data_IF_766252916680
#
_entry.id   IF_766252916680
#
_cell.length_a   1.000
_cell.length_b   1.000
_cell.length_c   1.000
_cell.angle_alpha   90.00
_cell.angle_beta   90.00
_cell.angle_gamma   90.00
#
_symmetry.space_group_name_H-M   'P 1'
#
loop_
_entity.id
_entity.type
_entity.pdbx_description
1 polymer ?
#
# COMPACT_ATOMS: atom_id res chain seq x y z
N UNK A 1 6.60 4.24 -39.88
CA UNK A 1 7.24 3.61 -39.01
C UNK A 1 6.14 3.67 -37.88
N UNK A 2 5.95 2.67 -37.39
CA UNK A 2 5.08 1.87 -36.61
C UNK A 2 5.95 1.10 -35.46
N UNK A 3 7.15 1.88 -34.85
CA UNK A 3 7.84 1.21 -33.83
C UNK A 3 7.70 1.69 -32.30
N UNK A 4 6.65 2.82 -31.81
CA UNK A 4 6.73 3.30 -30.84
C UNK A 4 5.56 2.97 -29.96
N UNK A 5 4.36 1.93 -30.31
CA UNK A 5 3.58 1.33 -29.51
C UNK A 5 3.93 0.41 -29.08
N UNK A 6 4.60 -0.17 -29.29
CA UNK A 6 5.15 -1.32 -27.94
C UNK A 6 6.21 -0.56 -27.19
N UNK A 7 5.78 0.59 -27.03
CA UNK A 7 6.83 1.47 -25.92
C UNK A 7 5.54 2.37 -25.04
N UNK A 8 4.75 2.47 -25.51
CA UNK A 8 3.61 3.24 -25.64
C UNK A 8 2.82 2.73 -24.23
N UNK A 9 3.01 1.41 -23.56
CA UNK A 9 2.52 1.20 -22.04
C UNK A 9 3.57 0.99 -21.58
N UNK A 10 4.28 1.83 -20.84
CA UNK A 10 5.53 2.19 -20.17
C UNK A 10 4.80 1.35 -18.72
N UNK A 11 6.63 1.00 -18.15
CA UNK A 11 6.40 0.65 -16.96
C UNK A 11 5.40 1.18 -15.84
N UNK A 12 5.29 2.71 -16.16
CA UNK A 12 4.67 3.65 -15.87
C UNK A 12 3.27 3.76 -16.17
N UNK A 13 2.61 3.33 -17.13
CA UNK A 13 1.47 3.15 -17.59
C UNK A 13 0.47 3.28 -16.40
N UNK A 14 -0.37 4.13 -15.95
CA UNK A 14 -1.65 3.88 -15.07
C UNK A 14 -2.15 2.25 -15.26
N UNK A 15 -2.64 1.71 -16.47
CA UNK A 15 -3.05 1.10 -16.46
C UNK A 15 -2.26 -0.60 -15.83
N UNK A 16 -0.81 -0.12 -16.34
CA UNK A 16 0.39 -1.51 -16.01
C UNK A 16 0.70 -1.74 -15.12
N UNK A 17 0.35 0.05 -14.04
CA UNK A 17 0.63 0.12 -12.48
C UNK A 17 -0.43 -0.51 -11.95
N UNK A 18 -1.72 -0.51 -12.39
CA UNK A 18 -3.15 -1.08 -12.08
C UNK A 18 -2.81 -2.51 -12.29
N UNK A 19 -2.78 -3.13 -12.91
CA UNK A 19 -2.17 -4.37 -13.35
C UNK A 19 -1.28 -4.88 -12.22
N UNK A 20 -0.09 -4.23 -12.01
CA UNK A 20 0.69 -5.23 -11.09
C UNK A 20 0.34 -4.73 -9.50
N UNK A 21 -0.25 -3.74 -9.33
CA UNK A 21 -1.35 -3.75 -7.83
C UNK A 21 -1.89 -5.11 -7.97
N UNK A 22 -2.51 -4.90 -8.28
CA UNK A 22 -3.81 -6.39 -8.96
C UNK A 22 -3.51 -7.67 -8.19
N UNK A 23 -2.18 -7.65 -9.15
CA UNK A 23 -1.52 -8.82 -9.23
C UNK A 23 -0.57 -9.24 -7.39
N UNK A 24 0.00 -7.97 -7.27
CA UNK A 24 0.36 -7.71 -5.65
C UNK A 24 -0.19 -8.36 -4.35
N UNK A 25 -2.10 -7.65 -4.46
CA UNK A 25 -2.91 -8.35 -4.30
C UNK A 25 -3.32 -9.84 -4.31
N UNK A 26 -3.70 -10.27 -5.29
CA UNK A 26 -3.82 -11.38 -5.28
C UNK A 26 -2.63 -12.69 -4.77
N UNK A 27 -1.87 -12.21 -4.81
CA UNK A 27 -0.81 -12.71 -4.23
C UNK A 27 -0.60 -12.87 -2.73
N UNK A 28 -0.95 -11.77 -2.26
CA UNK A 28 -1.05 -12.03 -0.66
C UNK A 28 -2.36 -12.64 -0.29
N UNK A 29 -3.66 -12.51 -0.75
CA UNK A 29 -4.88 -13.52 -1.08
C UNK A 29 -3.99 -15.29 -1.23
N UNK A 30 -3.72 -15.37 -1.53
CA UNK A 30 -3.33 -16.74 -2.30
C UNK A 30 -2.31 -17.37 -0.92
N UNK A 31 -2.07 -16.45 0.02
CA UNK A 31 -1.17 -17.09 1.48
C UNK A 31 0.44 -16.63 0.87
N UNK A 32 0.97 -15.58 0.51
CA UNK A 32 2.23 -15.07 0.15
C UNK A 32 2.05 -13.62 0.50
N UNK A 33 1.93 -12.91 1.63
CA UNK A 33 2.04 -11.73 2.25
C UNK A 33 3.49 -11.24 1.93
N UNK A 34 4.69 -12.14 2.07
CA UNK A 34 5.85 -11.55 1.84
C UNK A 34 5.91 -11.36 0.06
N UNK A 35 5.62 -11.86 -0.39
CA UNK A 35 5.52 -11.60 -1.80
C UNK A 35 4.76 -10.30 -2.34
N UNK A 36 3.35 -10.07 -1.80
CA UNK A 36 2.51 -8.81 -1.80
C UNK A 36 3.25 -7.57 -1.43
N UNK A 37 3.86 -7.58 -0.41
CA UNK A 37 4.84 -7.02 0.45
C UNK A 37 5.95 -6.24 -0.75
N UNK A 38 6.80 -6.69 -0.98
CA UNK A 38 7.57 -6.86 -2.23
C UNK A 38 6.90 -6.24 -3.48
N UNK A 39 6.38 -6.96 -3.83
CA UNK A 39 5.31 -6.38 -5.14
C UNK A 39 5.26 -4.92 -4.76
N UNK A 40 4.31 -4.68 -3.74
CA UNK A 40 3.51 -3.37 -3.61
C UNK A 40 5.04 -2.09 -3.65
N UNK A 41 6.18 -2.72 -3.04
CA UNK A 41 7.09 -1.81 -2.57
C UNK A 41 7.78 -1.64 -4.17
N UNK A 42 8.10 -2.56 -4.70
CA UNK A 42 8.18 -2.42 -5.93
C UNK A 42 7.88 -1.43 -6.86
N UNK A 43 6.43 -1.01 -6.71
CA UNK A 43 5.67 -0.47 -7.82
C UNK A 43 5.04 0.83 -6.67
N UNK A 44 5.61 1.15 -5.93
CA UNK A 44 5.29 2.70 -4.83
C UNK A 44 5.94 3.90 -5.97
N UNK A 45 7.00 3.73 -6.18
CA UNK A 45 7.93 4.57 -6.81
C UNK A 45 7.54 5.48 -7.90
N UNK A 46 6.96 4.44 -8.69
CA UNK A 46 6.21 4.91 -10.31
C UNK A 46 5.23 4.94 -10.12
N UNK A 47 4.63 4.69 -8.67
CA UNK A 47 2.73 5.15 -8.56
C UNK A 47 3.14 6.54 -7.77
N UNK A 48 4.08 6.64 -7.06
CA UNK A 48 4.49 8.31 -6.41
C UNK A 48 4.62 9.08 -7.74
N UNK A 49 5.89 8.80 -8.48
CA UNK A 49 6.12 9.78 -9.74
C UNK A 49 5.17 10.22 -11.04
N UNK A 50 4.08 8.84 -10.79
CA UNK A 50 3.49 8.66 -11.90
C UNK A 50 1.48 9.86 -11.14
N UNK A 51 1.41 9.13 -9.88
CA UNK A 51 0.46 10.15 -9.32
C UNK A 51 0.27 11.26 -8.39
N UNK A 52 1.53 10.98 -8.01
CA UNK A 52 1.66 11.74 -6.45
C UNK A 52 1.54 11.13 -5.17
N UNK A 53 1.60 11.74 -4.35
CA UNK A 53 2.01 11.18 -2.85
C UNK A 53 0.37 11.13 -2.09
N UNK A 54 -0.28 12.05 -2.59
CA UNK A 54 -1.70 12.21 -2.13
C UNK A 54 -2.40 12.01 -2.89
N UNK A 55 -2.27 11.40 -4.28
CA UNK A 55 -3.63 10.77 -5.12
C UNK A 55 -4.08 9.38 -4.61
N UNK A 56 -5.65 9.17 -4.25
CA UNK A 56 -6.05 8.37 -3.87
C UNK A 56 -5.59 6.31 -4.10
N UNK A 57 -4.77 6.82 -4.84
CA UNK A 57 -4.68 5.44 -5.82
C UNK A 57 -2.97 5.28 -4.84
N UNK A 58 -2.49 6.37 -4.93
CA UNK A 58 -1.06 5.89 -3.91
C UNK A 58 -1.57 5.82 -2.49
N UNK A 59 -2.45 6.47 -1.87
CA UNK A 59 -3.17 6.28 -0.61
C UNK A 59 -3.40 5.15 -0.28
N UNK A 60 -3.86 4.64 -1.17
CA UNK A 60 -4.94 3.47 -0.81
C UNK A 60 -3.44 2.03 -1.27
N UNK A 61 -2.60 2.17 -2.23
CA UNK A 61 -1.21 1.08 -2.30
C UNK A 61 -0.72 1.26 -1.23
N UNK A 62 -0.23 2.48 -0.51
CA UNK A 62 0.25 2.37 1.20
C UNK A 62 -0.42 2.02 2.33
N UNK A 63 -1.71 1.99 2.06
CA UNK A 63 -2.77 1.34 3.45
C UNK A 63 -2.56 -0.32 2.66
N UNK A 64 -2.65 -0.99 1.38
CA UNK A 64 -2.20 -1.92 1.24
C UNK A 64 -1.10 -2.60 1.58
N UNK A 65 0.12 -2.02 1.08
CA UNK A 65 1.16 -2.44 1.48
C UNK A 65 1.68 -2.74 3.45
N UNK A 66 0.61 -1.38 4.07
CA UNK A 66 1.18 -1.66 5.83
C UNK A 66 0.54 -3.25 6.11
N UNK A 67 -0.58 -3.14 5.26
CA UNK A 67 -1.88 -4.27 5.74
C UNK A 67 -0.97 -5.29 5.33
N UNK A 68 -0.47 -5.99 4.75
CA UNK A 68 0.50 -7.07 4.26
C UNK A 68 1.83 -7.16 4.76
N UNK A 69 2.35 -6.05 5.32
CA UNK A 69 3.52 -5.87 6.15
C UNK A 69 3.11 -6.70 7.14
N UNK A 70 1.84 -6.09 8.52
CA UNK A 70 1.58 -6.37 9.05
C UNK A 70 1.37 -8.39 9.00
N UNK A 71 0.65 -8.44 7.97
CA UNK A 71 0.33 -9.95 7.76
C UNK A 71 1.48 -11.17 7.36
N UNK A 72 2.57 -9.95 6.73
CA UNK A 72 4.08 -11.04 6.63
C UNK A 72 4.44 -11.34 8.13
N UNK A 73 4.13 -10.58 9.40
CA UNK A 73 4.90 -10.33 10.87
C UNK A 73 5.70 -9.58 11.57
N UNK A 74 5.12 -8.19 10.61
CA UNK A 74 6.24 -7.65 10.40
C UNK A 74 4.89 -6.17 11.15
N UNK A 75 4.40 -6.13 12.25
CA UNK A 75 3.06 -5.20 12.95
C UNK A 75 4.24 -3.94 13.47
N UNK A 76 5.19 -3.86 13.59
CA UNK A 76 5.79 -2.30 13.85
C UNK A 76 6.03 -1.52 12.85
N UNK A 77 6.48 -2.88 11.68
CA UNK A 77 6.41 -1.51 10.22
C UNK A 77 5.60 -1.25 9.68
N UNK A 78 3.87 -2.17 9.76
CA UNK A 78 3.01 -1.63 9.49
C UNK A 78 2.30 -0.65 10.29
N UNK A 79 2.25 -0.43 11.40
CA UNK A 79 2.15 1.08 12.40
C UNK A 79 3.06 2.38 11.86
N UNK A 80 4.30 1.81 11.57
CA UNK A 80 5.11 3.36 11.15
C UNK A 80 4.53 3.33 9.59
N UNK A 81 4.04 2.60 8.86
CA UNK A 81 3.74 3.28 7.42
C UNK A 81 2.08 3.95 7.81
N UNK A 82 1.20 3.46 8.95
CA UNK A 82 -0.06 4.02 8.87
C UNK A 82 -0.04 5.60 10.05
N UNK A 83 1.06 5.48 10.58
CA UNK A 83 1.12 6.46 11.10
C UNK A 83 1.99 7.78 10.07
N UNK A 84 2.26 7.50 9.32
CA UNK A 84 2.91 8.45 7.93
C UNK A 84 2.01 8.54 7.56
N UNK A 85 0.74 7.62 7.04
CA UNK A 85 -0.02 7.89 6.15
C UNK A 85 -1.19 8.85 6.37
N UNK A 86 -1.70 8.83 7.86
CA UNK A 86 -2.39 9.24 8.84
C UNK A 86 -2.71 10.59 8.28
N UNK A 87 -1.41 11.81 8.12
CA UNK A 87 -1.42 13.25 8.39
C UNK A 87 -2.03 13.29 6.66
N UNK A 88 -1.66 12.42 5.46
CA UNK A 88 -1.56 12.57 4.43
C UNK A 88 -3.31 12.22 3.70
N UNK A 89 -3.86 11.30 4.52
CA UNK A 89 -5.61 11.16 4.41
C UNK A 89 -6.30 12.36 5.35
N UNK A 90 -5.73 12.83 6.49
CA UNK A 90 -6.71 13.38 7.17
C UNK A 90 -6.27 15.08 5.73
N UNK A 91 -5.44 15.10 5.38
CA UNK A 91 -5.47 16.56 4.39
C UNK A 91 -6.33 16.59 3.54
N UNK A 92 -6.73 15.40 2.97
CA UNK A 92 -7.25 15.21 1.81
C UNK A 92 -8.63 14.63 1.90
N UNK A 93 -8.92 14.30 2.88
CA UNK A 93 -10.26 13.41 3.12
C UNK A 93 -10.88 13.64 4.84
N UNK A 94 -12.02 13.43 5.22
CA UNK A 94 -12.51 14.20 6.65
C UNK A 94 -12.61 13.10 7.25
N UNK A 95 -12.51 13.17 8.65
CA UNK A 95 -12.02 12.28 9.81
C UNK A 95 -13.34 10.77 9.79
N UNK A 96 -14.23 11.24 8.78
CA UNK A 96 -15.72 10.71 8.72
C UNK A 96 -15.54 9.57 7.60
N UNK A 97 -14.57 9.78 6.99
CA UNK A 97 -14.48 8.87 5.18
C UNK A 97 -13.94 7.70 5.76
N UNK A 98 -14.74 6.80 5.59
CA UNK A 98 -14.54 5.27 5.12
C UNK A 98 -13.04 4.99 5.05
N UNK A 99 -12.36 5.34 4.48
CA UNK A 99 -10.99 5.34 4.37
C UNK A 99 -9.87 5.85 5.40
N UNK A 100 -9.96 6.79 5.78
CA UNK A 100 -9.46 7.10 7.14
C UNK A 100 -10.02 6.50 8.39
N UNK A 101 -11.19 5.87 8.52
CA UNK A 101 -11.54 5.06 9.71
C UNK A 101 -10.76 3.91 9.26
N UNK A 102 -10.58 3.37 8.37
CA UNK A 102 -9.79 2.25 8.16
C UNK A 102 -8.51 1.92 8.62
N UNK A 103 -7.48 3.16 7.94
CA UNK A 103 -6.04 3.36 8.42
C UNK A 103 -6.01 3.43 9.96
N UNK A 104 -7.51 4.48 10.83
CA UNK A 104 -7.04 4.09 12.44
C UNK A 104 -7.45 2.85 12.82
N UNK A 105 -8.36 2.28 12.57
CA UNK A 105 -8.72 0.82 12.79
C UNK A 105 -7.53 -0.14 12.66
N UNK A 106 -7.06 -0.41 11.85
CA UNK A 106 -5.79 -1.07 11.17
C UNK A 106 -4.86 -0.45 11.80
N UNK A 107 -4.42 0.81 12.17
CA UNK A 107 -2.83 1.65 13.49
C UNK A 107 -3.34 0.68 14.66
N UNK A 108 -4.90 0.88 14.97
CA UNK A 108 -4.93 0.51 16.12
C UNK A 108 -4.61 -0.93 16.80
N UNK A 109 -5.27 -1.62 15.41
CA UNK A 109 -5.28 -3.17 15.45
C UNK A 109 -3.88 -3.72 15.77
N UNK A 110 -2.85 -3.06 14.70
CA UNK A 110 -0.97 -3.15 14.53
C UNK A 110 -0.44 -3.15 15.82
N UNK A 111 -0.59 -1.81 16.65
CA UNK A 111 0.03 -1.28 17.32
C UNK A 111 -0.40 -2.02 19.02
N UNK A 112 -1.39 -2.53 19.02
CA UNK A 112 -1.97 -3.66 19.84
C UNK A 112 -0.87 -4.95 19.48
N UNK A 113 -0.64 -5.62 18.40
CA UNK A 113 0.31 -6.65 18.24
C UNK A 113 1.70 -6.33 18.32
N UNK A 114 1.82 -5.04 17.53
CA UNK A 114 3.92 -4.26 18.17
C UNK A 114 3.92 -4.26 19.62
N UNK A 115 2.51 -4.15 20.41
CA UNK A 115 3.06 -3.66 21.51
C UNK A 115 2.78 -4.99 22.74
N UNK A 116 2.37 -6.26 22.52
CA UNK A 116 2.36 -7.32 23.00
C UNK A 116 3.90 -8.13 23.09
N UNK A 117 4.37 -8.38 23.81
CA UNK A 117 5.63 -8.86 24.07
C UNK A 117 5.16 -10.12 23.79
N UNK A 118 6.20 -10.78 23.30
CA UNK A 118 5.77 -12.29 22.29
C UNK A 118 5.96 -12.97 23.68
N UNK A 119 4.65 -13.81 23.97
CA UNK A 119 4.68 -14.85 25.40
C UNK A 119 5.81 -15.42 24.95
N UNK A 120 6.87 -15.43 26.01
CA UNK A 120 7.81 -16.02 26.64
C UNK A 120 7.08 -16.53 27.82
#
# INVERSE_FOLDING_TARGET
MINDQLRVLGIDHPDTINTRANLALLRGQAGDPAGAVTAFEQILPDVLRVFGPDHPFTLELRNRLAWWRGKAGDPTGAVAIYELLLPDVLGTLDLAHPRTRAIRNNLAYWSGQAGDPPMR
#
